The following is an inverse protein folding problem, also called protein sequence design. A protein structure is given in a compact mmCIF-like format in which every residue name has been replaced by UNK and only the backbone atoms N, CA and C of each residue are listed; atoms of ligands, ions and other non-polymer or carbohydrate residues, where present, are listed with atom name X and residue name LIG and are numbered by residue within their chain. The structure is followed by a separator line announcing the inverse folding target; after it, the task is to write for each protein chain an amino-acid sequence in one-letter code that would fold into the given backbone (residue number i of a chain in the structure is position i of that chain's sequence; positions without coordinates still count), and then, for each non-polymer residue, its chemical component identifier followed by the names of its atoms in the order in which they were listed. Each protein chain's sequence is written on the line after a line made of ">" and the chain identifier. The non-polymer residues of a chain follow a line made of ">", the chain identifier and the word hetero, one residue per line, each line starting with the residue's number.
data_IF_067665687487
#
_entry.id   IF_067665687487
#
_cell.length_a   1.000
_cell.length_b   1.000
_cell.length_c   1.000
_cell.angle_alpha   90.00
_cell.angle_beta   90.00
_cell.angle_gamma   90.00
#
_symmetry.space_group_name_H-M   'P 1'
#
loop_
_entity.id
_entity.type
_entity.pdbx_description
1 polymer ?
#
# COMPACT_ATOMS: atom_id res chain seq x y z
N UNK A 1 73.61 -106.89 10.95
CA UNK A 1 72.31 -106.48 11.12
C UNK A 1 71.62 -107.83 10.09
N UNK A 2 70.61 -108.43 10.65
CA UNK A 2 70.06 -109.35 9.56
C UNK A 2 68.98 -108.29 8.86
N UNK A 3 68.50 -108.85 7.31
CA UNK A 3 67.81 -108.09 6.70
C UNK A 3 66.40 -107.88 7.46
N UNK A 4 65.55 -108.75 8.28
CA UNK A 4 64.62 -108.37 9.47
C UNK A 4 64.82 -107.33 10.00
N UNK A 5 65.82 -107.10 10.67
CA UNK A 5 66.33 -106.02 11.49
C UNK A 5 66.36 -105.03 11.48
N UNK A 6 66.71 -104.82 9.50
CA UNK A 6 66.19 -103.01 8.91
C UNK A 6 64.91 -103.05 8.99
N UNK A 7 64.26 -104.00 8.49
CA UNK A 7 62.64 -103.82 7.96
C UNK A 7 61.82 -103.95 9.05
N UNK A 8 62.13 -104.02 9.91
CA UNK A 8 61.51 -103.78 11.57
C UNK A 8 61.33 -102.32 11.89
N UNK A 9 62.80 -101.99 11.78
CA UNK A 9 63.15 -100.86 11.88
C UNK A 9 63.09 -99.57 11.01
N UNK A 10 62.36 -99.90 9.80
CA UNK A 10 61.67 -99.22 8.96
C UNK A 10 60.57 -98.92 8.68
N UNK A 11 59.51 -100.15 9.63
CA UNK A 11 58.56 -100.29 10.07
C UNK A 11 57.63 -99.19 11.26
N UNK A 12 59.34 -99.00 12.15
CA UNK A 12 58.79 -98.02 13.08
C UNK A 12 59.35 -96.57 13.17
N UNK A 13 60.03 -96.43 11.74
CA UNK A 13 60.10 -95.38 11.78
C UNK A 13 59.10 -94.50 10.84
N UNK A 14 58.46 -95.12 9.51
CA UNK A 14 57.47 -95.51 9.19
C UNK A 14 56.27 -94.82 10.12
N UNK A 15 55.83 -95.64 11.24
CA UNK A 15 54.77 -95.71 11.94
C UNK A 15 54.61 -94.11 12.99
N UNK A 16 55.97 -94.06 13.70
CA UNK A 16 56.68 -92.50 14.13
C UNK A 16 55.84 -91.70 13.43
N UNK A 17 56.19 -91.45 11.92
CA UNK A 17 56.04 -90.38 10.64
C UNK A 17 54.82 -90.49 10.54
N UNK A 18 54.24 -91.37 10.63
CA UNK A 18 52.79 -91.49 10.23
C UNK A 18 51.81 -90.81 11.44
N UNK A 19 51.93 -91.01 12.79
CA UNK A 19 51.53 -90.76 13.77
C UNK A 19 52.09 -89.30 14.02
N UNK A 20 53.24 -88.74 13.43
CA UNK A 20 53.66 -87.06 13.22
C UNK A 20 52.68 -86.61 12.41
N UNK A 21 52.20 -87.07 11.28
CA UNK A 21 51.59 -86.63 10.11
C UNK A 21 50.01 -86.48 10.55
N UNK A 22 49.62 -87.61 11.64
CA UNK A 22 48.23 -87.50 12.61
C UNK A 22 47.96 -86.28 13.29
N UNK A 23 49.12 -86.56 13.97
CA UNK A 23 49.03 -85.18 15.09
C UNK A 23 49.44 -83.53 14.51
N UNK A 24 49.79 -83.80 13.11
CA UNK A 24 49.90 -82.53 12.28
C UNK A 24 48.73 -82.35 11.75
N UNK A 25 47.95 -83.19 11.24
CA UNK A 25 46.63 -82.80 10.54
C UNK A 25 45.56 -82.66 11.73
N UNK A 26 45.62 -83.17 12.89
CA UNK A 26 44.71 -82.46 14.39
C UNK A 26 45.33 -81.56 14.64
N UNK A 27 46.50 -80.48 14.60
CA UNK A 27 46.61 -79.37 14.91
C UNK A 27 46.35 -78.29 13.82
N UNK A 28 46.43 -78.97 12.70
CA UNK A 28 45.82 -77.77 11.44
C UNK A 28 44.31 -77.71 11.56
N UNK A 29 43.81 -78.47 11.66
CA UNK A 29 42.04 -78.74 12.28
C UNK A 29 41.90 -77.80 13.15
N UNK A 30 42.52 -77.74 14.04
CA UNK A 30 42.50 -76.59 15.18
C UNK A 30 42.72 -75.12 15.07
N UNK A 31 43.88 -75.41 15.08
CA UNK A 31 44.18 -73.78 14.06
C UNK A 31 42.95 -73.11 12.83
N UNK A 32 42.85 -73.92 12.27
CA UNK A 32 42.00 -74.11 10.92
C UNK A 32 40.52 -73.09 12.16
N UNK A 33 40.18 -74.37 13.11
CA UNK A 33 38.59 -73.89 13.45
C UNK A 33 38.69 -72.79 14.17
N UNK A 34 39.58 -72.55 15.12
CA UNK A 34 39.88 -71.48 16.08
C UNK A 34 40.15 -69.81 15.05
N UNK A 35 40.74 -70.00 14.09
CA UNK A 35 41.02 -68.87 13.05
C UNK A 35 39.84 -68.39 12.74
N UNK A 36 39.09 -69.52 12.14
CA UNK A 36 37.43 -69.17 11.50
C UNK A 36 36.60 -68.85 13.12
N UNK A 37 37.02 -69.52 14.56
CA UNK A 37 35.98 -68.50 15.07
C UNK A 37 36.21 -67.49 15.07
N UNK A 38 37.51 -66.87 15.29
CA UNK A 38 38.71 -65.77 15.53
C UNK A 38 37.95 -64.79 14.16
N UNK A 39 37.74 -65.12 13.34
CA UNK A 39 37.21 -64.22 12.14
C UNK A 39 35.76 -64.17 11.97
N UNK A 40 34.97 -64.73 12.47
CA UNK A 40 32.97 -64.82 12.89
C UNK A 40 33.19 -63.73 13.99
N UNK A 41 34.13 -63.68 14.81
CA UNK A 41 33.68 -62.62 16.37
C UNK A 41 34.48 -61.62 15.63
N UNK A 42 35.26 -61.47 14.76
CA UNK A 42 35.74 -60.22 14.60
C UNK A 42 34.49 -59.65 13.62
N UNK A 43 34.11 -60.32 12.78
CA UNK A 43 33.33 -59.68 11.77
C UNK A 43 31.48 -59.45 12.04
N UNK A 44 31.33 -60.10 13.02
CA UNK A 44 30.16 -59.92 14.08
C UNK A 44 30.66 -58.73 14.95
N UNK A 45 31.19 -58.24 15.52
CA UNK A 45 31.70 -57.04 16.26
C UNK A 45 31.50 -56.18 14.97
N UNK A 46 32.54 -55.56 14.09
CA UNK A 46 32.52 -54.75 12.73
C UNK A 46 31.21 -54.53 12.31
N UNK A 47 30.09 -56.02 11.74
CA UNK A 47 28.89 -55.00 11.52
C UNK A 47 28.33 -54.36 12.94
N UNK A 48 28.26 -54.73 13.98
CA UNK A 48 27.90 -54.09 15.03
C UNK A 48 27.95 -52.46 14.92
N UNK A 49 29.40 -52.72 15.19
CA UNK A 49 30.19 -51.06 14.78
C UNK A 49 28.94 -50.07 13.60
N UNK A 50 29.21 -50.96 12.83
CA UNK A 50 28.78 -50.68 11.07
C UNK A 50 27.61 -49.84 11.35
N UNK A 51 26.38 -51.06 11.80
CA UNK A 51 25.26 -50.72 12.66
C UNK A 51 24.77 -49.66 13.72
N UNK A 52 25.76 -49.14 14.06
CA UNK A 52 25.60 -48.34 15.15
C UNK A 52 25.61 -47.10 14.74
N UNK A 53 27.19 -46.71 13.50
CA UNK A 53 27.79 -45.70 12.42
C UNK A 53 26.32 -45.28 11.73
N UNK A 54 25.56 -46.22 10.93
CA UNK A 54 24.39 -45.99 10.17
C UNK A 54 23.41 -45.73 11.09
N UNK A 55 23.36 -45.75 12.19
CA UNK A 55 22.14 -44.83 13.08
C UNK A 55 22.48 -43.70 13.41
N UNK A 56 23.58 -43.72 14.07
CA UNK A 56 24.15 -42.01 13.89
C UNK A 56 23.76 -41.11 12.75
N UNK A 57 24.28 -41.79 11.52
CA UNK A 57 24.35 -41.23 10.39
C UNK A 57 22.51 -41.01 9.84
N UNK A 58 21.86 -41.76 9.76
CA UNK A 58 20.54 -41.88 10.15
C UNK A 58 19.55 -40.42 10.86
N UNK A 59 20.06 -40.65 12.24
CA UNK A 59 19.72 -39.34 12.66
C UNK A 59 20.34 -38.31 12.71
N UNK A 60 21.42 -37.99 12.17
CA UNK A 60 21.85 -36.57 11.22
C UNK A 60 21.19 -36.14 10.49
N UNK A 61 20.77 -37.36 9.54
CA UNK A 61 19.91 -36.96 8.18
C UNK A 61 19.06 -36.65 8.64
N UNK A 62 17.82 -37.40 9.34
CA UNK A 62 16.85 -36.57 9.60
C UNK A 62 16.31 -35.52 10.31
N UNK A 63 17.80 -34.88 10.82
CA UNK A 63 17.75 -33.70 11.84
C UNK A 63 17.93 -32.80 10.99
N UNK A 64 19.01 -33.00 9.90
CA UNK A 64 19.60 -31.84 8.97
C UNK A 64 18.02 -31.85 7.37
N UNK A 65 17.31 -33.09 7.76
CA UNK A 65 16.29 -32.82 6.78
C UNK A 65 14.90 -31.66 7.79
N UNK A 66 14.64 -31.83 8.48
CA UNK A 66 14.18 -31.12 9.45
C UNK A 66 14.68 -29.40 9.53
N UNK A 67 15.60 -29.07 9.44
CA UNK A 67 15.75 -28.24 9.45
C UNK A 67 16.35 -27.21 8.22
N UNK A 68 16.53 -28.16 7.15
CA UNK A 68 16.55 -28.02 5.93
C UNK A 68 14.96 -27.37 5.33
N UNK A 69 13.79 -28.41 5.66
CA UNK A 69 12.64 -27.50 5.85
C UNK A 69 11.98 -26.24 6.41
N UNK A 70 12.58 -26.23 7.54
CA UNK A 70 12.69 -24.97 8.50
C UNK A 70 12.82 -23.42 7.77
N UNK A 71 14.65 -23.72 7.33
CA UNK A 71 14.83 -22.72 6.90
C UNK A 71 14.17 -22.37 5.08
N UNK A 72 14.34 -23.36 4.24
CA UNK A 72 13.43 -23.24 3.40
C UNK A 72 11.91 -22.69 3.30
N UNK A 73 10.98 -22.56 4.32
CA UNK A 73 9.83 -22.17 4.87
C UNK A 73 10.06 -20.76 5.38
N UNK A 74 11.28 -20.61 5.96
CA UNK A 74 11.55 -19.40 6.20
C UNK A 74 12.06 -18.29 5.57
N UNK A 75 13.02 -18.98 4.52
CA UNK A 75 13.35 -18.39 3.04
C UNK A 75 12.07 -17.58 1.98
N UNK A 76 11.52 -18.51 2.19
CA UNK A 76 10.42 -18.46 1.27
C UNK A 76 9.02 -17.49 1.81
N UNK A 77 8.94 -17.57 3.08
CA UNK A 77 8.39 -16.33 3.85
C UNK A 77 9.27 -15.20 3.23
N UNK A 78 10.53 -14.85 4.04
CA UNK A 78 11.25 -13.67 3.81
C UNK A 78 11.22 -13.37 2.23
N UNK A 79 11.25 -13.85 1.32
CA UNK A 79 11.30 -13.73 -0.13
C UNK A 79 10.30 -12.79 -0.70
N UNK A 80 8.88 -13.47 0.05
CA UNK A 80 7.05 -12.76 -0.12
C UNK A 80 7.18 -11.32 0.76
N UNK A 81 8.15 -10.94 1.76
CA UNK A 81 8.35 -9.81 2.07
C UNK A 81 8.70 -8.94 1.38
N UNK A 82 9.95 -9.18 0.90
CA UNK A 82 10.75 -8.29 0.00
C UNK A 82 10.40 -8.67 -1.13
N UNK A 83 9.33 -9.31 -2.66
CA UNK A 83 8.10 -8.80 -2.76
C UNK A 83 7.14 -8.00 -2.80
N UNK A 84 7.03 -7.87 -1.66
CA UNK A 84 5.55 -7.16 -1.25
C UNK A 84 5.87 -5.68 -1.46
N UNK A 85 5.09 -5.11 -2.02
CA UNK A 85 5.35 -3.54 -2.52
C UNK A 85 3.85 -2.97 -2.84
N UNK A 86 3.46 -1.72 -3.01
CA UNK A 86 2.62 -1.08 -3.46
C UNK A 86 1.38 -1.52 -4.58
N UNK A 87 2.25 -2.10 -4.97
CA UNK A 87 1.93 -2.38 -6.42
C UNK A 87 1.24 -3.96 -6.80
N UNK A 88 1.62 -5.00 -5.66
CA UNK A 88 0.93 -6.15 -5.66
C UNK A 88 0.44 -6.21 -4.16
N UNK A 89 0.47 -5.43 -3.63
CA UNK A 89 0.05 -5.37 -1.85
C UNK A 89 -0.98 -4.62 -1.79
N UNK A 90 -1.55 -4.71 -0.01
CA UNK A 90 -2.14 -3.35 0.02
C UNK A 90 -1.37 -2.46 0.77
N UNK A 91 0.02 -2.55 0.60
CA UNK A 91 1.31 -1.46 1.35
C UNK A 91 0.89 -0.26 0.96
N UNK A 92 1.31 0.63 1.61
CA UNK A 92 1.20 2.00 0.74
C UNK A 92 2.31 2.38 0.51
N UNK A 93 2.53 3.14 -0.74
CA UNK A 93 3.87 3.32 -1.64
C UNK A 93 5.16 3.96 -0.91
N UNK A 94 4.66 4.68 0.31
CA UNK A 94 5.68 5.03 1.36
C UNK A 94 6.47 4.09 2.28
N UNK A 95 5.69 2.64 2.18
CA UNK A 95 6.48 1.64 2.70
C UNK A 95 7.22 0.87 1.67
N UNK A 96 7.30 1.02 0.90
CA UNK A 96 8.16 0.03 -0.52
C UNK A 96 9.56 0.23 -0.60
N UNK A 97 10.38 -0.83 -0.31
CA UNK A 97 11.81 -0.70 0.35
C UNK A 97 12.74 0.34 -0.92
N UNK A 98 12.38 -0.38 -2.52
CA UNK A 98 12.27 0.04 -3.17
C UNK A 98 11.50 1.24 -3.92
N UNK A 99 11.62 2.48 -4.75
CA UNK A 99 10.76 3.43 -4.97
C UNK A 99 10.39 2.35 -6.05
N UNK A 100 9.16 2.12 -6.50
CA UNK A 100 8.57 1.21 -7.42
C UNK A 100 7.96 2.52 -8.43
N UNK A 101 8.52 1.83 -9.59
CA UNK A 101 8.12 3.16 -10.95
C UNK A 101 6.60 3.31 -10.44
N UNK A 102 5.76 3.83 -10.94
CA UNK A 102 4.27 3.84 -10.62
C UNK A 102 3.53 3.38 -11.74
N UNK A 103 3.45 2.16 -11.64
CA UNK A 103 2.40 1.41 -12.64
C UNK A 103 1.53 1.89 -11.99
N UNK A 104 0.42 3.02 -12.70
CA UNK A 104 -0.75 3.69 -12.74
C UNK A 104 -1.54 3.02 -12.87
N UNK A 105 -2.27 2.21 -12.25
CA UNK A 105 -3.22 1.49 -12.18
C UNK A 105 -4.78 1.95 -12.65
N UNK A 106 -4.17 2.56 -13.59
CA UNK A 106 -5.82 3.05 -14.08
C UNK A 106 -6.23 2.03 -14.25
N UNK A 107 -7.51 2.06 -14.73
CA UNK A 107 -8.40 0.76 -15.23
C UNK A 107 -8.32 1.56 -16.90
N UNK A 108 -7.55 2.21 -17.52
CA UNK A 108 -7.53 2.93 -18.67
C UNK A 108 -6.21 1.74 -19.57
N UNK A 109 -6.70 0.65 -20.51
CA UNK A 109 -6.27 0.46 -21.56
C UNK A 109 -5.05 1.63 -22.12
N UNK A 110 -4.01 1.08 -22.18
CA UNK A 110 -3.17 1.63 -23.07
C UNK A 110 -3.45 1.85 -24.70
N UNK A 111 -4.28 2.67 -24.89
CA UNK A 111 -4.70 3.22 -26.02
C UNK A 111 -3.90 2.80 -27.23
N UNK A 112 -2.97 2.67 -27.54
CA UNK A 112 -1.83 2.55 -28.01
C UNK A 112 -1.64 4.17 -29.27
N UNK A 113 -1.82 5.32 -28.53
CA UNK A 113 -2.41 6.73 -29.13
C UNK A 113 -0.91 7.25 -28.38
N UNK A 114 -0.34 8.10 -29.37
CA UNK A 114 1.01 8.92 -28.88
C UNK A 114 0.37 9.58 -27.70
N UNK A 115 1.81 10.20 -27.23
CA UNK A 115 1.94 10.95 -25.86
C UNK A 115 1.51 12.67 -26.68
N UNK A 116 0.40 13.17 -25.93
CA UNK A 116 -0.17 14.39 -26.32
C UNK A 116 -1.45 14.23 -27.04
N UNK A 117 -2.24 16.15 -27.39
CA UNK A 117 -3.18 15.71 -28.17
C UNK A 117 -3.08 15.40 -28.92
N UNK A 118 -4.76 14.31 -29.38
CA UNK A 118 -4.88 13.44 -30.55
C UNK A 118 -5.72 14.31 -32.00
N UNK A 119 -5.36 13.72 -32.82
CA UNK A 119 -6.12 14.95 -33.92
C UNK A 119 -7.70 14.55 -33.30
N UNK A 120 -8.28 16.10 -33.67
CA UNK A 120 -9.94 16.50 -33.33
C UNK A 120 -9.40 16.74 -31.67
N UNK A 121 -8.44 16.64 -30.82
CA UNK A 121 -8.73 17.10 -29.31
C UNK A 121 -8.62 18.63 -29.74
N UNK A 122 -10.03 18.90 -29.20
CA UNK A 122 -10.08 20.41 -28.83
C UNK A 122 -8.96 21.13 -27.79
N UNK A 123 -7.84 21.55 -28.23
CA UNK A 123 -6.95 22.02 -26.83
C UNK A 123 -7.73 22.92 -26.08
N UNK A 124 -7.23 22.62 -25.04
CA UNK A 124 -7.64 24.25 -24.10
C UNK A 124 -6.11 24.60 -24.03
N UNK A 125 -6.37 26.19 -25.03
CA UNK A 125 -5.09 27.01 -24.92
C UNK A 125 -6.16 28.39 -24.97
N UNK A 126 -5.31 29.65 -24.52
CA UNK A 126 -5.63 30.71 -24.15
C UNK A 126 -5.52 31.73 -25.61
N UNK A 127 -7.12 31.75 -26.19
CA UNK A 127 -7.22 32.20 -27.02
C UNK A 127 -7.44 33.91 -26.76
N UNK A 128 -7.87 34.51 -28.31
CA UNK A 128 -7.72 35.96 -28.57
C UNK A 128 -8.99 36.19 -28.08
N UNK A 129 -10.16 35.41 -28.94
CA UNK A 129 -11.54 35.34 -28.71
C UNK A 129 -12.09 34.85 -27.59
N UNK A 130 -11.54 33.87 -26.66
CA UNK A 130 -11.72 33.97 -25.46
C UNK A 130 -11.54 35.20 -24.24
N UNK A 131 -10.79 35.84 -24.78
CA UNK A 131 -9.92 37.03 -24.01
C UNK A 131 -11.17 38.62 -24.37
N UNK A 132 -11.60 38.37 -25.98
CA UNK A 132 -12.41 39.71 -26.16
C UNK A 132 -13.96 38.99 -25.46
N UNK A 133 -14.48 37.73 -25.75
CA UNK A 133 -15.39 37.14 -25.05
C UNK A 133 -15.69 37.31 -23.34
N UNK A 134 -14.92 37.73 -22.92
CA UNK A 134 -14.48 38.06 -21.08
C UNK A 134 -14.62 38.89 -21.24
N UNK A 135 -13.74 39.79 -21.59
CA UNK A 135 -13.80 41.56 -21.32
C UNK A 135 -15.41 42.08 -21.97
N UNK A 136 -16.10 41.71 -23.28
CA UNK A 136 -16.99 42.14 -23.57
C UNK A 136 -18.33 41.62 -22.14
N UNK A 137 -18.31 40.58 -21.79
CA UNK A 137 -19.38 40.15 -21.07
C UNK A 137 -18.92 40.68 -18.88
N UNK A 138 -17.96 41.54 -19.16
CA UNK A 138 -17.33 41.96 -17.81
C UNK A 138 -16.94 41.49 -16.81
N UNK A 139 -16.24 40.24 -17.13
CA UNK A 139 -15.71 38.96 -16.53
C UNK A 139 -14.33 39.37 -16.27
N UNK A 140 -13.34 40.00 -17.15
CA UNK A 140 -11.91 40.69 -17.09
C UNK A 140 -12.17 42.70 -16.75
N UNK A 141 -11.41 42.78 -16.01
CA UNK A 141 -10.98 44.29 -16.10
C UNK A 141 -10.07 44.97 -17.10
N UNK A 142 -10.97 45.55 -18.39
CA UNK A 142 -10.22 45.86 -19.52
C UNK A 142 -9.12 47.32 -19.36
N UNK A 143 -8.13 47.06 -19.30
CA UNK A 143 -6.79 48.26 -18.94
C UNK A 143 -6.31 48.19 -20.74
N UNK A 144 -6.51 49.27 -21.33
CA UNK A 144 -5.78 49.41 -22.68
C UNK A 144 -4.82 50.42 -22.69
N UNK A 145 -3.56 49.77 -22.93
CA UNK A 145 -2.10 51.07 -22.89
C UNK A 145 -2.06 51.00 -24.31
N UNK A 146 -1.58 52.52 -24.53
CA UNK A 146 -1.39 52.40 -25.91
C UNK A 146 -0.23 53.19 -26.23
N UNK A 147 0.81 52.13 -27.18
CA UNK A 147 1.99 51.72 -27.28
C UNK A 147 2.38 52.76 -28.23
N UNK A 148 3.22 53.52 -28.24
CA UNK A 148 3.78 54.32 -29.52
C UNK A 148 2.51 55.30 -29.42
N UNK A 149 2.69 56.22 -31.28
CA UNK A 149 1.60 57.48 -31.33
C UNK A 149 0.34 56.70 -31.62
N UNK A 150 -0.74 57.05 -31.48
CA UNK A 150 -1.81 56.92 -31.46
C UNK A 150 -2.64 56.72 -32.66
N UNK A 151 -2.59 56.21 -33.63
CA UNK A 151 -3.45 55.87 -35.18
C UNK A 151 -4.51 55.11 -35.42
N UNK A 152 -5.35 55.34 -36.44
CA UNK A 152 -6.74 54.75 -36.80
C UNK A 152 -6.48 53.28 -36.52
N UNK A 153 -5.24 52.73 -37.02
CA UNK A 153 -4.57 51.58 -37.41
C UNK A 153 -3.59 50.82 -36.56
N UNK A 154 -4.34 49.83 -35.62
CA UNK A 154 -3.48 48.75 -34.65
C UNK A 154 -4.07 47.66 -34.37
N UNK A 155 -3.32 46.84 -34.09
CA UNK A 155 -3.55 45.29 -33.80
C UNK A 155 -3.45 44.94 -32.16
N UNK A 156 -4.60 44.36 -31.55
CA UNK A 156 -4.15 44.08 -30.22
C UNK A 156 -3.38 42.80 -29.92
N UNK A 157 -2.61 42.67 -28.78
CA UNK A 157 -2.64 41.59 -28.07
C UNK A 157 -2.86 41.96 -26.81
N UNK A 158 -3.32 40.64 -26.22
CA UNK A 158 -3.74 40.64 -24.90
C UNK A 158 -2.97 39.94 -24.05
N UNK A 159 -2.59 40.44 -22.42
CA UNK A 159 -1.73 40.00 -21.77
C UNK A 159 -3.00 39.63 -20.39
N UNK A 160 -2.91 38.51 -19.77
CA UNK A 160 -3.58 38.34 -18.53
C UNK A 160 -3.03 38.53 -17.40
N UNK A 161 -3.44 38.66 -16.48
CA UNK A 161 -2.22 39.17 -15.15
C UNK A 161 -3.57 39.42 -14.22
N UNK A 162 -2.89 39.35 -12.64
CA UNK A 162 -3.79 39.52 -11.79
C UNK A 162 -3.22 40.38 -10.83
N UNK A 163 -3.53 41.06 -10.11
CA UNK A 163 -3.35 42.10 -9.01
C UNK A 163 -4.15 41.86 -7.59
N UNK A 164 -3.20 41.83 -6.44
CA UNK A 164 -4.24 41.90 -5.06
C UNK A 164 -4.64 43.14 -4.71
N UNK A 165 -5.37 43.64 -4.18
CA UNK A 165 -5.70 44.56 -3.72
C UNK A 165 -5.96 44.16 -2.10
N UNK A 166 -5.73 45.33 -1.37
CA UNK A 166 -6.24 45.00 0.00
C UNK A 166 -7.15 46.01 0.48
N UNK A 167 -8.74 45.48 0.95
CA UNK A 167 -9.49 46.42 0.86
C UNK A 167 -9.95 46.70 2.49
N UNK A 168 -9.85 47.50 3.11
CA UNK A 168 -10.58 48.29 4.26
C UNK A 168 -11.73 48.61 4.08
N UNK A 169 -12.64 47.73 5.00
CA UNK A 169 -14.06 48.26 5.12
C UNK A 169 -14.26 48.82 6.57
N UNK A 170 -14.61 49.92 6.72
CA UNK A 170 -15.25 50.57 7.91
C UNK A 170 -16.76 50.09 8.18
N UNK A 171 -17.30 49.71 9.09
CA UNK A 171 -18.79 49.27 9.83
C UNK A 171 -19.21 50.44 10.64
N UNK A 172 -19.74 51.16 10.81
CA UNK A 172 -20.46 52.12 11.93
C UNK A 172 -21.60 52.04 11.99
N UNK A 173 -21.44 51.59 13.74
CA UNK A 173 -22.75 51.22 14.29
C UNK A 173 -23.46 52.53 14.89
N UNK A 174 -24.88 53.36 14.50
CA UNK A 174 -25.13 54.32 15.19
C UNK A 174 -25.75 53.65 16.27
N UNK A 175 -26.25 55.14 17.28
CA UNK A 175 -27.37 54.72 18.57
C UNK A 175 -28.24 54.44 17.94
N UNK A 176 -29.69 53.71 18.47
CA UNK A 176 -31.25 53.74 18.51
C UNK A 176 -32.01 54.86 19.28
N UNK A 177 -32.64 54.93 18.66
CA UNK A 177 -33.62 55.73 19.27
C UNK A 177 -33.46 55.88 21.27
N UNK A 178 -33.06 55.05 21.82
CA UNK A 178 -33.11 54.56 22.93
C UNK A 178 -31.37 55.05 23.29
N UNK A 179 -30.69 55.31 22.50
CA UNK A 179 -29.15 56.30 22.66
C UNK A 179 -28.54 54.82 23.31
N UNK A 180 -28.55 53.43 22.44
CA UNK A 180 -28.00 52.29 22.79
C UNK A 180 -27.71 51.97 21.05
N UNK A 181 -25.92 51.55 21.34
CA UNK A 181 -25.36 51.10 20.25
C UNK A 181 -25.41 49.86 20.28
N UNK A 182 -25.79 48.81 19.53
CA UNK A 182 -26.17 47.33 19.34
C UNK A 182 -25.02 46.53 18.01
N UNK A 183 -24.10 46.31 18.67
CA UNK A 183 -23.13 45.95 17.75
C UNK A 183 -23.39 44.11 17.82
N UNK A 184 -23.92 43.61 16.18
CA UNK A 184 -23.47 42.43 16.48
C UNK A 184 -22.56 41.46 16.34
N UNK A 185 -22.75 40.32 16.50
CA UNK A 185 -21.60 39.17 17.33
C UNK A 185 -20.70 38.88 16.35
N UNK A 186 -20.78 39.12 15.54
CA UNK A 186 -19.73 38.93 14.02
C UNK A 186 -18.79 40.09 14.22
N UNK A 187 -18.75 41.20 14.72
CA UNK A 187 -18.14 42.78 15.41
C UNK A 187 -17.88 42.75 16.50
N UNK A 188 -17.19 41.57 16.93
CA UNK A 188 -16.42 41.94 18.53
C UNK A 188 -15.54 42.27 18.63
N UNK A 189 -14.51 42.25 17.54
CA UNK A 189 -13.29 42.77 17.38
C UNK A 189 -13.12 44.27 16.54
N UNK A 190 -12.09 45.46 17.28
CA UNK A 190 -12.29 46.95 16.33
C UNK A 190 -11.79 46.32 14.89
N UNK A 191 -10.60 45.30 14.94
CA UNK A 191 -9.80 44.93 13.61
C UNK A 191 -10.32 43.64 13.13
N UNK A 192 -10.86 43.17 12.29
CA UNK A 192 -10.36 41.39 12.15
C UNK A 192 -10.58 41.22 10.47
N UNK A 193 -10.27 40.30 10.44
CA UNK A 193 -9.73 39.73 8.88
C UNK A 193 -11.42 39.25 8.51
N UNK A 194 -11.59 39.75 7.04
CA UNK A 194 -12.82 39.38 6.37
C UNK A 194 -12.59 37.64 5.89
N UNK A 195 -14.12 37.42 5.80
CA UNK A 195 -14.58 36.12 5.33
C UNK A 195 -13.74 35.67 3.90
N UNK A 196 -13.15 36.74 2.75
CA UNK A 196 -12.19 35.77 1.50
C UNK A 196 -10.93 35.50 1.83
N UNK A 197 -10.43 36.29 2.63
CA UNK A 197 -9.25 36.18 3.37
C UNK A 197 -9.20 34.34 3.96
N UNK A 198 -9.70 34.28 4.67
CA UNK A 198 -10.16 33.37 5.83
C UNK A 198 -10.58 32.16 5.09
N UNK A 199 -11.09 32.33 4.01
CA UNK A 199 -11.95 30.92 2.92
C UNK A 199 -9.98 31.17 2.28
N UNK A 200 -9.36 31.84 1.63
CA UNK A 200 -8.28 31.44 1.05
C UNK A 200 -7.47 31.01 1.79
N UNK A 201 -7.20 31.06 3.08
CA UNK A 201 -6.34 30.40 4.31
C UNK A 201 -6.55 28.72 4.46
N UNK A 202 -7.70 28.73 4.00
CA UNK A 202 -8.64 27.51 4.45
C UNK A 202 -8.02 26.43 2.86
N UNK A 203 -8.83 27.12 2.08
CA UNK A 203 -8.62 26.20 0.48
C UNK A 203 -6.89 26.37 0.41
N UNK A 204 -6.02 26.94 0.53
CA UNK A 204 -4.30 26.94 0.79
C UNK A 204 -4.19 25.84 1.42
N UNK A 205 -4.51 25.84 2.61
CA UNK A 205 -3.81 24.79 3.99
C UNK A 205 -4.34 23.24 4.05
N UNK A 206 -5.77 23.18 3.50
CA UNK A 206 -6.87 21.92 3.33
C UNK A 206 -6.64 20.84 2.29
N UNK A 207 -7.33 22.42 1.33
CA UNK A 207 -7.27 21.46 -0.28
C UNK A 207 -6.19 21.59 -0.89
N UNK A 208 -4.98 22.67 -0.96
CA UNK A 208 -3.75 22.69 -1.55
C UNK A 208 -2.45 22.03 -0.51
N UNK A 209 -2.93 22.07 0.64
CA UNK A 209 -1.43 21.60 1.60
C UNK A 209 -0.58 22.34 1.64
N UNK A 210 -1.24 23.23 2.02
CA UNK A 210 0.28 24.20 1.79
C UNK A 210 0.27 24.34 3.64
N UNK A 211 1.48 24.25 4.16
CA UNK A 211 2.01 24.53 5.92
C UNK A 211 1.73 26.10 5.74
N UNK A 212 1.37 26.30 7.30
CA UNK A 212 0.80 27.03 7.49
C UNK A 212 1.97 28.38 7.71
N UNK A 213 3.09 27.87 8.37
CA UNK A 213 4.40 28.92 8.09
C UNK A 213 4.57 29.69 6.69
N UNK A 214 4.07 28.73 5.44
CA UNK A 214 4.11 29.32 4.16
C UNK A 214 3.35 29.60 3.80
N UNK A 215 2.08 29.95 4.26
CA UNK A 215 0.46 30.38 4.34
C UNK A 215 1.04 31.39 4.39
N UNK A 216 1.51 32.11 5.69
CA UNK A 216 2.00 33.45 6.20
C UNK A 216 2.18 34.17 5.36
N UNK A 217 3.77 33.54 5.29
CA UNK A 217 4.71 34.19 4.15
C UNK A 217 3.98 34.38 2.87
N UNK A 218 3.05 33.37 2.00
CA UNK A 218 2.34 33.45 1.15
C UNK A 218 1.64 34.95 1.06
N UNK A 219 0.90 34.60 2.14
CA UNK A 219 -0.17 36.50 2.00
C UNK A 219 0.25 37.74 2.47
N UNK A 220 1.69 37.31 2.80
CA UNK A 220 2.61 39.04 3.14
C UNK A 220 3.42 39.27 2.11
N UNK A 221 3.79 38.04 0.97
CA UNK A 221 4.10 38.12 0.01
C UNK A 221 3.20 39.11 -1.16
N UNK A 222 2.03 38.78 -1.09
CA UNK A 222 1.07 38.63 -2.41
C UNK A 222 0.38 40.30 -2.11
N UNK A 223 0.09 40.48 -0.48
CA UNK A 223 -0.46 41.81 -0.48
C UNK A 223 0.68 42.57 -0.13
N UNK A 224 1.99 42.44 -0.56
CA UNK A 224 3.15 43.51 -0.45
C UNK A 224 3.33 44.13 1.25
N UNK A 225 3.48 43.67 2.21
CA UNK A 225 3.75 43.78 3.02
C UNK A 225 2.47 44.00 3.95
N UNK A 226 1.19 44.51 3.79
CA UNK A 226 0.41 45.04 4.09
C UNK A 226 -0.61 43.94 5.04
N UNK A 227 -0.64 42.79 4.71
CA UNK A 227 -1.61 41.93 5.94
C UNK A 227 -0.53 41.24 6.13
N UNK A 228 -0.15 40.84 7.70
CA UNK A 228 1.19 39.68 8.50
C UNK A 228 -0.29 39.33 9.52
N UNK A 229 -0.49 37.91 8.89
CA UNK A 229 -0.79 37.23 9.96
C UNK A 229 -0.05 36.37 10.73
N UNK A 230 -0.28 35.79 11.60
CA UNK A 230 0.78 34.92 12.85
C UNK A 230 -0.12 33.41 12.55
N UNK A 231 0.77 32.68 12.66
CA UNK A 231 0.51 31.04 12.28
C UNK A 231 -0.78 30.75 13.29
N UNK A 232 -1.18 31.15 14.69
CA UNK A 232 -1.97 30.93 15.53
C UNK A 232 -3.62 31.33 15.17
N UNK A 233 -2.82 32.93 14.29
CA UNK A 233 -4.91 33.06 13.56
C UNK A 233 -5.12 32.46 12.39
N UNK A 234 -3.99 31.59 11.70
CA UNK A 234 -4.50 30.98 10.97
C UNK A 234 -4.93 29.52 11.77
N UNK A 235 -4.39 29.10 12.01
CA UNK A 235 -4.89 28.10 12.85
C UNK A 235 -6.19 28.27 14.05
N UNK A 236 -6.06 29.05 14.41
CA UNK A 236 -7.69 29.59 14.58
C UNK A 236 -8.53 30.23 13.81
N UNK A 237 -8.15 30.05 12.64
CA UNK A 237 -9.68 30.39 11.17
C UNK A 237 -10.29 28.97 11.02
N UNK A 238 -8.73 28.54 10.80
CA UNK A 238 -9.65 26.94 10.26
C UNK A 238 -10.29 26.00 11.19
N UNK A 239 -9.47 25.87 12.48
CA UNK A 239 -10.55 25.27 13.84
C UNK A 239 -11.93 26.51 14.03
N UNK A 240 -12.28 27.20 13.68
CA UNK A 240 -13.89 28.12 13.84
C UNK A 240 -14.35 27.51 12.68
N UNK A 241 -13.70 27.36 11.37
CA UNK A 241 -14.22 26.99 10.40
C UNK A 241 -14.64 25.65 10.73
N UNK A 242 -13.89 24.97 11.03
CA UNK A 242 -14.25 23.22 11.12
C UNK A 242 -15.83 23.05 12.35
N UNK A 243 -15.97 23.90 12.91
CA UNK A 243 -16.70 23.84 14.17
C UNK A 243 -17.68 24.49 13.38
N UNK A 244 -18.17 25.15 12.37
CA UNK A 244 -19.19 25.89 12.20
C UNK A 244 -19.56 24.69 10.86
N UNK A 245 -18.70 24.02 10.64
CA UNK A 245 -18.85 22.78 8.94
C UNK A 245 -19.53 21.85 10.03
N UNK A 246 -19.61 21.63 11.32
CA UNK A 246 -19.96 20.60 11.49
C UNK A 246 -21.08 20.28 11.63
N UNK A 247 -22.41 21.00 11.18
CA UNK A 247 -23.46 20.43 10.94
C UNK A 247 -24.00 20.20 9.26
N UNK A 248 -22.92 20.88 8.94
CA UNK A 248 -22.92 19.91 7.21
C UNK A 248 -22.22 18.74 7.21
N UNK A 249 -21.33 18.70 7.60
CA UNK A 249 -20.67 17.30 7.78
C UNK A 249 -21.34 16.12 8.84
N UNK A 250 -22.84 16.29 9.56
CA UNK A 250 -23.55 15.58 9.70
C UNK A 250 -24.46 15.15 9.34
N UNK A 251 -24.76 15.83 8.41
CA UNK A 251 -26.10 15.96 6.69
C UNK A 251 -24.92 15.10 6.25
N UNK A 252 -23.42 15.40 5.71
CA UNK A 252 -23.11 14.28 4.94
C UNK A 252 -22.88 12.96 5.53
N UNK A 253 -22.47 13.00 6.62
CA UNK A 253 -22.48 11.92 7.16
C UNK A 253 -23.56 11.12 7.03
N UNK A 254 -24.83 11.34 7.42
CA UNK A 254 -26.03 11.39 7.21
C UNK A 254 -26.50 10.63 5.55
N UNK A 255 -26.41 11.11 4.89
CA UNK A 255 -26.30 10.77 3.35
C UNK A 255 -25.02 9.66 3.20
N UNK A 256 -24.28 9.68 4.15
CA UNK A 256 -23.71 8.22 3.52
C UNK A 256 -24.03 7.19 4.18
N UNK A 257 -24.37 6.77 5.41
CA UNK A 257 -25.20 6.22 6.53
C UNK A 257 -26.90 5.87 5.66
N UNK A 258 -27.35 6.56 4.68
CA UNK A 258 -28.51 6.37 4.12
C UNK A 258 -28.79 5.50 2.66
N UNK A 259 -27.11 5.57 2.79
CA UNK A 259 -26.68 5.08 0.99
C UNK A 259 -26.95 3.30 0.67
N UNK A 260 -27.33 3.18 -0.34
CA UNK A 260 -27.01 1.81 -0.36
C UNK A 260 -25.98 0.93 -0.61
N UNK A 261 -24.91 2.14 -0.29
CA UNK A 261 -23.15 1.24 -1.06
C UNK A 261 -22.71 2.41 -0.58
N UNK A 262 -21.60 1.99 0.05
CA UNK A 262 -20.40 2.73 1.36
C UNK A 262 -19.08 2.07 0.49
N UNK A 263 -17.70 2.66 0.85
CA UNK A 263 -16.80 2.73 -0.18
C UNK A 263 -15.78 2.90 1.18
N UNK A 264 -14.75 2.57 1.78
CA UNK A 264 -14.15 2.52 2.69
C UNK A 264 -12.64 1.97 2.18
N UNK A 265 -11.50 2.76 2.88
CA UNK A 265 -10.40 2.14 2.93
C UNK A 265 -10.15 3.23 4.55
N UNK A 266 -8.39 2.62 4.19
CA UNK A 266 -7.80 3.45 4.90
C UNK A 266 -6.41 3.82 5.25
N UNK A 267 -5.46 4.96 5.42
CA UNK A 267 -4.22 4.82 5.34
C UNK A 267 -3.39 5.22 6.26
N UNK A 268 -2.20 5.26 6.59
CA UNK A 268 -1.42 5.74 7.50
C UNK A 268 -0.96 7.46 7.68
N UNK A 269 -1.15 8.02 8.09
CA UNK A 269 -0.95 9.12 8.57
C UNK A 269 0.38 9.65 9.32
N UNK A 270 1.18 10.52 9.37
CA UNK A 270 1.88 10.54 10.62
C UNK A 270 1.46 12.20 11.08
N UNK A 271 1.22 12.22 12.52
CA UNK A 271 0.60 13.37 13.40
C UNK A 271 1.40 13.49 14.69
N UNK A 272 2.56 14.38 14.90
CA UNK A 272 3.02 14.43 16.20
C UNK A 272 4.20 13.11 16.58
N UNK A 273 4.92 13.01 15.50
CA UNK A 273 5.53 11.70 15.43
C UNK A 273 5.46 9.97 16.02
N UNK A 274 3.47 10.47 15.91
CA UNK A 274 2.33 8.99 15.44
C UNK A 274 1.88 8.72 14.77
N UNK A 275 2.08 7.54 14.52
CA UNK A 275 0.90 6.75 13.07
C UNK A 275 -0.71 6.97 13.77
N UNK A 276 -1.01 7.97 12.66
CA UNK A 276 -2.50 7.91 12.73
C UNK A 276 -3.43 7.69 11.90
N UNK A 277 -4.75 7.08 12.12
CA UNK A 277 -5.25 5.81 10.74
C UNK A 277 -6.03 7.32 10.32
N UNK A 278 -6.44 7.39 8.85
CA UNK A 278 -7.35 8.22 8.26
C UNK A 278 -7.88 6.93 7.54
N UNK A 279 -9.67 7.51 7.38
CA UNK A 279 -10.20 6.22 6.72
C UNK A 279 -11.01 7.29 5.74
N UNK A 280 -11.37 6.99 4.77
CA UNK A 280 -12.12 7.53 3.88
C UNK A 280 -13.66 6.28 4.26
N UNK A 281 -14.59 7.27 3.98
CA UNK A 281 -15.91 6.62 3.99
C UNK A 281 -16.63 7.56 2.53
N UNK A 282 -17.09 6.67 1.78
CA UNK A 282 -17.63 7.17 0.20
C UNK A 282 -18.87 7.18 -0.24
N UNK A 283 -19.28 7.14 -0.98
CA UNK A 283 -20.50 7.15 -1.79
C UNK A 283 -20.31 7.49 -3.16
N UNK A 284 -20.96 7.47 -4.67
CA UNK A 284 -20.68 8.03 -5.90
C UNK A 284 -21.05 9.70 -5.44
N UNK A 285 -21.60 9.90 -4.52
CA UNK A 285 -21.55 11.06 -4.69
C UNK A 285 -20.75 12.04 -3.22
N UNK A 286 -20.90 11.64 -2.16
CA UNK A 286 -20.66 12.27 -0.78
C UNK A 286 -18.86 11.52 -0.48
N UNK A 287 -18.07 12.40 0.01
CA UNK A 287 -16.55 11.49 0.94
C UNK A 287 -16.61 12.37 2.16
N UNK A 288 -16.86 11.21 3.04
CA UNK A 288 -16.16 12.09 4.65
C UNK A 288 -14.75 11.36 5.16
N UNK A 289 -13.97 11.44 5.55
CA UNK A 289 -12.76 11.34 5.93
C UNK A 289 -12.68 11.37 7.59
N UNK A 290 -12.20 10.40 8.01
CA UNK A 290 -12.51 10.06 9.57
C UNK A 290 -11.02 10.32 10.01
N UNK A 291 -10.16 10.89 11.25
CA UNK A 291 -9.09 10.36 11.79
C UNK A 291 -9.03 9.76 12.95
N UNK A 292 -8.61 8.71 13.11
CA UNK A 292 -8.26 7.63 14.49
C UNK A 292 -6.66 7.49 15.06
N UNK A 293 -6.66 7.02 16.12
CA UNK A 293 -5.60 6.86 16.23
C UNK A 293 -5.14 5.19 15.95
N UNK A 294 -6.23 4.64 15.57
CA UNK A 294 -5.78 3.43 15.05
C UNK A 294 -6.81 2.27 14.21
N UNK A 295 -5.87 1.61 13.61
CA UNK A 295 -7.72 0.66 12.90
C UNK A 295 -8.53 -0.44 13.97
N UNK A 296 -8.18 0.28 15.00
CA UNK A 296 -9.01 -1.07 15.78
C UNK A 296 -10.16 -0.80 16.06
N UNK A 297 -10.98 -2.13 16.57
CA UNK A 297 -12.63 -2.06 16.12
C UNK A 297 -12.80 -0.70 17.17
N UNK A 298 -12.85 -0.45 18.49
CA UNK A 298 -12.68 0.72 19.24
C UNK A 298 -12.74 2.16 18.45
N UNK A 299 -11.46 2.39 17.76
CA UNK A 299 -11.32 3.64 17.31
C UNK A 299 -12.39 3.64 16.14
N UNK A 300 -12.91 2.62 15.29
CA UNK A 300 -13.78 2.68 14.44
C UNK A 300 -15.15 3.08 15.04
N UNK A 301 -15.17 2.61 15.79
CA UNK A 301 -16.60 2.62 16.55
C UNK A 301 -16.74 4.18 17.25
N UNK A 302 -16.41 4.72 17.55
CA UNK A 302 -15.69 6.25 17.81
C UNK A 302 -16.58 7.27 16.59
N UNK A 303 -16.07 6.45 15.60
CA UNK A 303 -16.49 8.19 14.46
C UNK A 303 -18.09 7.64 14.18
N UNK A 304 -18.86 6.32 14.93
CA UNK A 304 -20.21 6.58 14.49
C UNK A 304 -20.25 6.46 13.20
N UNK A 305 -19.74 5.70 12.09
CA UNK A 305 -20.24 5.73 11.11
C UNK A 305 -20.19 4.24 10.68
N UNK A 306 -19.49 2.96 10.66
CA UNK A 306 -19.51 1.95 10.73
C UNK A 306 -20.43 1.10 11.55
N UNK A 307 -20.57 1.53 12.71
CA UNK A 307 -21.39 0.40 13.73
C UNK A 307 -22.78 1.16 13.55
N UNK A 308 -22.74 2.01 12.79
CA UNK A 308 -24.56 2.99 12.04
C UNK A 308 -24.97 2.27 10.62
N UNK A 309 -23.67 1.65 10.07
CA UNK A 309 -24.01 1.69 8.73
C UNK A 309 -24.77 -0.13 8.07
N UNK A 310 -25.86 -0.06 7.15
CA UNK A 310 -26.33 -1.35 7.14
C UNK A 310 -26.81 -1.68 6.36
N UNK A 311 -25.91 -1.07 5.12
CA UNK A 311 -25.77 -1.42 3.38
C UNK A 311 -24.55 -2.29 3.04
N UNK A 312 -24.11 -1.87 2.11
CA UNK A 312 -23.42 -2.98 1.35
C UNK A 312 -21.86 -2.36 1.53
N UNK A 313 -21.09 -2.91 1.98
CA UNK A 313 -19.80 -2.42 2.64
C UNK A 313 -18.50 -2.89 1.27
N UNK A 314 -18.01 -1.64 0.35
CA UNK A 314 -16.87 -2.02 -0.57
C UNK A 314 -15.65 -1.59 0.02
N UNK A 315 -15.01 -2.95 0.22
CA UNK A 315 -13.49 -2.62 0.91
C UNK A 315 -12.47 -3.44 0.60
N UNK A 316 -11.02 -2.96 1.04
CA UNK A 316 -10.05 -4.25 0.79
C UNK A 316 -10.44 -5.17 1.67
N UNK A 317 -9.42 -5.67 2.16
CA UNK A 317 -9.29 -7.17 3.01
C UNK A 317 -8.78 -7.15 4.28
N UNK A 318 -9.80 -5.91 4.80
CA UNK A 318 -9.25 -5.59 6.17
C UNK A 318 -10.37 -6.57 7.08
N UNK A 319 -9.95 -7.43 8.25
CA UNK A 319 -11.07 -8.26 8.82
C UNK A 319 -11.88 -7.72 9.75
N UNK A 320 -11.24 -6.31 10.45
CA UNK A 320 -12.27 -5.95 11.15
C UNK A 320 -13.64 -5.03 10.71
N UNK A 321 -13.50 -4.83 9.10
CA UNK A 321 -14.68 -4.48 8.65
C UNK A 321 -15.85 -4.97 7.87
N UNK A 322 -15.66 -6.62 8.18
CA UNK A 322 -16.48 -7.36 8.12
C UNK A 322 -17.52 -7.66 9.09
N UNK A 323 -17.17 -6.86 10.66
CA UNK A 323 -18.17 -6.85 11.59
C UNK A 323 -19.14 -5.94 11.46
N UNK A 324 -19.20 -5.23 10.17
CA UNK A 324 -20.00 -3.67 9.79
C UNK A 324 -21.02 -4.33 8.84
N UNK A 325 -21.93 -3.37 7.99
CA UNK A 325 -22.71 -3.78 7.41
C UNK A 325 -23.74 -4.98 7.32
N UNK A 326 -24.44 -4.89 5.84
CA UNK A 326 -25.05 -6.01 6.01
C UNK A 326 -24.33 -6.76 4.69
N UNK A 327 -23.64 -6.41 3.92
CA UNK A 327 -23.18 -7.54 2.75
C UNK A 327 -21.58 -6.70 2.68
N UNK A 328 -20.87 -7.22 1.90
CA UNK A 328 -19.04 -7.26 1.55
C UNK A 328 -18.99 -7.28 0.71
N UNK A 329 -18.70 -6.15 -0.20
CA UNK A 329 -17.64 -6.37 -1.32
C UNK A 329 -16.15 -6.09 -1.10
N UNK A 330 -15.52 -6.97 -2.09
CA UNK A 330 -14.12 -6.36 -2.05
C UNK A 330 -13.79 -5.69 -3.37
N UNK A 331 -12.51 -4.80 -3.23
CA UNK A 331 -12.19 -3.61 -4.05
C UNK A 331 -11.43 -4.72 -4.87
N UNK A 332 -11.83 -4.41 -6.31
CA UNK A 332 -11.40 -5.54 -7.21
C UNK A 332 -10.37 -4.70 -7.71
N UNK A 333 -9.62 -3.39 -6.95
CA UNK A 333 -8.12 -2.89 -7.01
C UNK A 333 -7.13 -3.95 -6.43
N UNK A 334 -7.63 -3.88 -4.92
CA UNK A 334 -6.89 -4.81 -4.33
C UNK A 334 -6.64 -6.12 -4.86
N UNK A 335 -8.05 -6.79 -5.06
CA UNK A 335 -8.01 -7.85 -5.87
C UNK A 335 -7.15 -8.27 -6.78
N UNK A 336 -7.11 -7.37 -7.49
CA UNK A 336 -6.05 -7.58 -9.00
C UNK A 336 -4.89 -7.09 -7.89
N UNK A 337 -4.50 -6.65 -7.43
CA UNK A 337 -3.09 -6.09 -6.82
C UNK A 337 -2.75 -7.68 -6.15
N UNK A 338 -3.68 -8.41 -5.33
CA UNK A 338 -3.06 -9.82 -4.57
C UNK A 338 -2.82 -10.95 -5.37
N UNK A 339 -3.71 -10.88 -7.04
CA UNK A 339 -3.52 -11.70 -7.92
C UNK A 339 -2.56 -11.34 -8.71
N UNK A 340 -1.40 -10.39 -8.84
CA UNK A 340 -0.62 -10.12 -9.01
C UNK A 340 0.73 -10.41 -8.26
N UNK A 341 0.10 -9.93 -7.26
CA UNK A 341 1.03 -10.15 -6.04
C UNK A 341 1.55 -11.98 -5.87
N UNK A 342 0.66 -12.77 -5.80
CA UNK A 342 0.12 -14.45 -6.28
C UNK A 342 1.26 -14.63 -7.66
N UNK A 343 0.80 -14.11 -8.32
CA UNK A 343 1.60 -14.18 -9.65
C UNK A 343 2.80 -14.59 -10.16
N UNK A 344 3.98 -13.62 -9.13
CA UNK A 344 5.05 -12.71 -9.37
C UNK A 344 5.55 -13.85 -7.73
N UNK A 345 5.35 -14.58 -7.21
CA UNK A 345 5.17 -15.07 -5.89
C UNK A 345 5.22 -16.41 -6.70
N UNK A 346 4.20 -16.96 -7.00
CA UNK A 346 3.87 -18.37 -8.09
C UNK A 346 4.20 -18.60 -9.29
N UNK A 347 4.16 -17.85 -10.28
CA UNK A 347 4.27 -18.22 -11.59
C UNK A 347 2.61 -19.01 -12.26
N UNK A 348 1.44 -18.96 -11.39
CA UNK A 348 0.59 -19.44 -11.57
C UNK A 348 0.11 -18.84 -13.54
N UNK A 349 -0.60 -19.20 -14.10
CA UNK A 349 -1.41 -18.83 -15.45
C UNK A 349 -2.68 -18.02 -14.36
N UNK A 350 -3.82 -18.96 -13.86
CA UNK A 350 -4.23 -18.73 -14.00
C UNK A 350 -4.77 -17.08 -12.78
N UNK A 351 -4.09 -16.49 -12.44
CA UNK A 351 -3.78 -15.53 -11.66
C UNK A 351 -3.94 -14.25 -12.88
N UNK A 352 -3.50 -13.92 -14.19
CA UNK A 352 -3.90 -13.38 -14.79
C UNK A 352 -4.85 -13.87 -15.90
N UNK A 353 -5.39 -15.00 -15.91
CA UNK A 353 -6.70 -14.72 -16.53
C UNK A 353 -7.69 -14.11 -15.55
N UNK A 354 -7.36 -14.59 -14.20
CA UNK A 354 -8.50 -13.92 -13.90
C UNK A 354 -8.30 -12.13 -13.55
N UNK A 355 -7.42 -11.97 -13.32
CA UNK A 355 -7.01 -10.04 -13.64
C UNK A 355 -7.83 -9.70 -14.93
N UNK A 356 -7.63 -10.41 -15.91
CA UNK A 356 -7.89 -9.90 -17.72
C UNK A 356 -9.58 -10.19 -17.32
N UNK A 357 -9.97 -11.27 -16.79
CA UNK A 357 -11.41 -11.43 -16.45
C UNK A 357 -12.41 -10.33 -16.03
N UNK A 358 -11.49 -10.20 -14.53
CA UNK A 358 -12.40 -9.12 -13.88
C UNK A 358 -11.71 -7.07 -14.64
N UNK A 359 -11.03 -7.54 -15.57
CA UNK A 359 -10.33 -6.18 -16.21
C UNK A 359 -12.03 -6.21 -17.48
N UNK A 360 -11.88 -7.15 -18.08
CA UNK A 360 -13.05 -6.99 -19.12
C UNK A 360 -14.49 -7.14 -18.47
N UNK A 361 -14.95 -7.84 -17.03
CA UNK A 361 -16.25 -7.45 -17.09
C UNK A 361 -16.92 -6.00 -16.46
N UNK A 362 -15.57 -4.98 -16.08
CA UNK A 362 -15.25 -3.77 -15.25
C UNK A 362 -15.57 -2.71 -16.85
N UNK A 363 -15.30 -3.34 -18.06
CA UNK A 363 -15.11 -2.04 -19.48
C UNK A 363 -17.12 -2.92 -19.70
N UNK A 364 -17.10 -4.01 -19.45
CA UNK A 364 -18.64 -4.13 -20.51
C UNK A 364 -19.13 -3.68 -19.72
N UNK A 365 -19.24 -3.07 -17.97
CA UNK A 365 -20.28 -2.33 -17.00
C UNK A 365 -19.92 -0.85 -17.77
N UNK A 366 -18.86 -0.96 -18.05
CA UNK A 366 -19.00 1.04 -18.18
C UNK A 366 -19.70 1.55 -19.76
N UNK A 367 -19.29 0.37 -20.60
CA UNK A 367 -20.17 0.28 -21.73
C UNK A 367 -21.26 0.43 -21.92
N UNK A 368 -22.27 -0.60 -20.73
CA UNK A 368 -23.65 -0.75 -20.70
C UNK A 368 -24.05 0.93 -19.86
N UNK A 369 -23.64 1.07 -18.94
CA UNK A 369 -23.83 2.64 -18.53
C UNK A 369 -23.66 3.76 -19.45
N UNK A 370 -22.91 3.75 -20.44
CA UNK A 370 -22.62 4.96 -21.42
C UNK A 370 -23.95 4.80 -22.84
N UNK A 371 -23.92 3.48 -22.59
CA UNK A 371 -25.77 2.99 -23.68
C UNK A 371 -26.91 3.66 -22.89
N UNK A 372 -26.38 3.55 -21.68
CA UNK A 372 -28.35 3.87 -20.45
C UNK A 372 -27.84 5.21 -20.79
N UNK A 373 -26.93 6.30 -20.30
CA UNK A 373 -27.15 7.09 -20.63
C UNK A 373 -27.11 7.90 -21.90
N UNK A 374 -26.77 7.21 -23.09
CA UNK A 374 -27.23 7.78 -24.51
C UNK A 374 -28.76 7.53 -24.49
N UNK A 375 -29.60 6.79 -24.05
CA UNK A 375 -30.81 6.79 -24.14
C UNK A 375 -31.68 7.43 -22.86
N UNK A 376 -31.02 8.34 -21.80
CA UNK A 376 -31.64 9.19 -21.64
C UNK A 376 -31.97 10.36 -21.67
N UNK A 377 -30.89 10.68 -22.78
CA UNK A 377 -30.90 12.43 -23.86
C UNK A 377 -31.52 12.18 -25.07
#
# INVERSE_FOLDING_TARGET
>A
MTEKGYISDLYRQLQEVMNKCDNLSLQVKNIKKETENKYKLEVKKLKKEHCEEINILNDKIKKLEIENKKLKNENDRLRKQLNNNSNNSSKPPSSDIKPQKKDIQNNREKSGKTVGGQIGHKGTHLSKKYVEENIKNNNFNHIIQHIVNITDKYISKYVLDISVEVNATEYRFYANENGKIIIPKEFQSDVQYGSELKTLCAILNVNNVVAIDRLTDFINHITHGKINMSNGTIVNHIKKLSFNLEEILNKVKDKILNSRKMYTDATTSRCNNRNISVRNYSTDEHTLLCATNTKSKSDLEKTGILSQYLGTLVHDHEPVIYNYGSKHVECNVHVTRYLKGNHENTSHSWDIEMIEFINDLNNKKKELILIVLLKMN
#
